data_IF_071946083714
#
_entry.id   IF_071946083714
#
_cell.length_a   1.000
_cell.length_b   1.000
_cell.length_c   1.000
_cell.angle_alpha   90.00
_cell.angle_beta   90.00
_cell.angle_gamma   90.00
#
_symmetry.space_group_name_H-M   'P 1'
#
loop_
_entity.id
_entity.type
_entity.pdbx_description
1 polymer ?
#
# COMPACT_ATOMS: atom_id res chain seq x y z
N UNK A 1 7.81 3.46 -13.87
CA UNK A 1 8.62 2.59 -15.17
C UNK A 1 6.99 1.63 -15.11
N UNK A 2 7.05 2.13 -16.61
CA UNK A 2 5.73 1.26 -16.99
C UNK A 2 6.08 -0.22 -17.30
N UNK A 3 4.66 -0.81 -16.70
CA UNK A 3 4.42 -2.31 -16.85
C UNK A 3 4.77 -3.00 -18.31
N UNK A 4 5.18 -1.90 -18.93
CA UNK A 4 5.71 -2.68 -20.52
C UNK A 4 7.03 -2.61 -20.40
N UNK A 5 7.48 -1.66 -20.01
CA UNK A 5 9.24 -1.34 -20.12
C UNK A 5 9.56 -2.03 -19.17
N UNK A 6 9.35 -3.06 -17.72
CA UNK A 6 9.80 -3.87 -16.83
C UNK A 6 9.67 -5.59 -18.02
N UNK A 7 8.80 -5.38 -18.80
CA UNK A 7 8.77 -6.95 -20.07
C UNK A 7 10.00 -6.60 -20.57
N UNK A 8 9.66 -5.70 -21.65
CA UNK A 8 10.24 -5.31 -22.46
C UNK A 8 12.21 -5.41 -21.65
N UNK A 9 12.44 -4.45 -20.79
CA UNK A 9 13.91 -4.52 -19.99
C UNK A 9 14.21 -6.21 -19.68
N UNK A 10 13.55 -7.21 -19.65
CA UNK A 10 13.66 -8.32 -19.18
C UNK A 10 13.95 -9.50 -20.45
N UNK A 11 13.23 -8.74 -21.32
CA UNK A 11 13.42 -9.46 -22.74
C UNK A 11 14.49 -8.91 -23.57
N UNK A 12 15.14 -7.58 -23.38
CA UNK A 12 17.02 -6.60 -23.49
C UNK A 12 17.62 -7.70 -22.40
N UNK A 13 17.21 -8.08 -21.54
CA UNK A 13 18.44 -8.58 -21.13
C UNK A 13 18.49 -9.89 -20.99
N UNK A 14 17.61 -10.47 -21.77
CA UNK A 14 18.11 -12.27 -22.56
C UNK A 14 17.98 -12.65 -23.49
N UNK A 15 18.08 -11.25 -24.54
CA UNK A 15 18.54 -10.85 -25.60
C UNK A 15 19.56 -12.31 -26.38
N UNK A 16 20.50 -12.03 -25.58
CA UNK A 16 21.61 -12.72 -26.12
C UNK A 16 21.49 -14.19 -26.31
N UNK A 17 21.42 -14.95 -25.45
CA UNK A 17 20.96 -15.59 -24.77
C UNK A 17 19.89 -16.47 -25.47
N UNK A 18 18.76 -15.82 -26.29
CA UNK A 18 17.81 -16.12 -26.99
C UNK A 18 18.43 -16.51 -28.48
N UNK A 19 19.57 -15.27 -28.92
CA UNK A 19 20.35 -15.13 -30.14
C UNK A 19 21.20 -16.66 -30.17
N UNK A 20 21.72 -16.73 -29.14
CA UNK A 20 22.44 -17.90 -29.03
C UNK A 20 21.74 -19.22 -29.23
N UNK A 21 20.50 -19.17 -28.95
CA UNK A 21 19.80 -20.30 -28.94
C UNK A 21 19.47 -20.84 -30.73
N UNK A 22 18.98 -19.37 -31.01
CA UNK A 22 18.66 -19.36 -32.43
C UNK A 22 19.43 -20.38 -33.56
N UNK A 23 20.95 -19.58 -33.01
CA UNK A 23 22.00 -19.66 -34.32
C UNK A 23 22.15 -21.49 -34.00
N UNK A 24 22.59 -21.54 -32.33
CA UNK A 24 22.63 -23.03 -32.37
C UNK A 24 21.51 -24.29 -32.89
N UNK A 25 20.59 -23.59 -33.05
CA UNK A 25 19.36 -24.30 -33.46
C UNK A 25 19.76 -24.23 -35.41
N UNK A 26 19.66 -23.57 -36.15
CA UNK A 26 20.34 -23.14 -37.40
C UNK A 26 21.22 -23.96 -37.60
N UNK A 27 22.09 -24.02 -36.88
CA UNK A 27 24.09 -25.06 -37.02
C UNK A 27 23.31 -26.18 -37.42
N UNK A 28 22.69 -26.79 -36.45
CA UNK A 28 22.26 -28.36 -36.09
C UNK A 28 21.65 -28.57 -37.37
N UNK A 29 20.83 -27.75 -37.70
CA UNK A 29 19.38 -27.84 -38.59
C UNK A 29 20.20 -28.23 -40.09
N UNK A 30 21.31 -26.91 -40.66
CA UNK A 30 21.82 -26.94 -41.49
C UNK A 30 22.55 -28.45 -41.57
N UNK A 31 23.74 -28.87 -40.31
CA UNK A 31 24.09 -29.73 -40.63
C UNK A 31 23.84 -31.13 -40.82
N UNK A 32 22.23 -31.11 -39.91
CA UNK A 32 21.51 -32.43 -40.66
C UNK A 32 21.12 -32.07 -42.18
N UNK A 33 21.04 -30.85 -42.64
CA UNK A 33 20.51 -31.31 -44.20
C UNK A 33 21.65 -31.59 -44.92
N UNK A 34 22.72 -31.22 -44.59
CA UNK A 34 23.60 -31.31 -45.24
C UNK A 34 24.50 -33.21 -45.40
N UNK A 35 23.68 -34.00 -44.28
CA UNK A 35 23.90 -35.01 -44.03
C UNK A 35 25.32 -35.31 -43.10
N UNK A 36 25.77 -34.06 -42.50
CA UNK A 36 26.79 -34.08 -41.57
C UNK A 36 26.52 -34.10 -40.06
N UNK A 37 25.90 -34.99 -39.80
CA UNK A 37 26.13 -35.26 -38.06
C UNK A 37 27.60 -35.55 -37.47
N UNK A 38 27.63 -34.51 -36.11
CA UNK A 38 28.72 -34.48 -35.46
C UNK A 38 28.51 -36.03 -34.57
N UNK A 39 29.42 -36.72 -34.44
CA UNK A 39 29.65 -38.25 -34.23
C UNK A 39 30.79 -38.07 -32.66
N UNK A 40 30.79 -38.86 -31.76
CA UNK A 40 31.20 -38.96 -30.34
C UNK A 40 31.01 -37.71 -29.82
N UNK A 41 32.55 -37.47 -29.38
CA UNK A 41 32.16 -36.27 -28.18
C UNK A 41 31.78 -35.15 -28.89
N UNK A 42 32.11 -34.44 -30.47
CA UNK A 42 30.99 -33.26 -30.62
C UNK A 42 29.73 -33.33 -30.66
N UNK A 43 29.65 -35.08 -30.67
CA UNK A 43 28.21 -34.95 -30.71
C UNK A 43 26.75 -34.88 -28.99
N UNK A 44 28.28 -35.08 -28.41
CA UNK A 44 27.98 -34.99 -27.10
C UNK A 44 28.00 -34.01 -26.60
N UNK A 45 28.97 -32.72 -26.95
CA UNK A 45 29.02 -31.66 -26.66
C UNK A 45 28.24 -30.53 -26.97
N UNK A 46 27.40 -31.21 -28.74
CA UNK A 46 26.09 -30.23 -29.17
C UNK A 46 24.77 -30.36 -27.97
N UNK A 47 24.72 -31.81 -27.97
CA UNK A 47 23.70 -32.10 -26.92
C UNK A 47 23.78 -31.54 -25.88
N UNK A 48 24.72 -31.40 -25.15
CA UNK A 48 25.17 -30.54 -23.59
C UNK A 48 24.98 -29.17 -23.58
N UNK A 49 25.13 -28.48 -24.96
CA UNK A 49 25.32 -27.16 -25.42
C UNK A 49 23.39 -27.14 -25.60
N UNK A 50 22.56 -27.63 -26.34
CA UNK A 50 21.58 -27.26 -26.73
C UNK A 50 20.86 -27.57 -25.38
N UNK A 51 21.17 -28.51 -24.14
CA UNK A 51 20.26 -29.24 -22.92
C UNK A 51 20.36 -27.33 -21.91
N UNK A 52 21.68 -27.01 -22.15
CA UNK A 52 21.75 -25.48 -21.08
C UNK A 52 20.84 -24.75 -21.88
N UNK A 53 20.83 -24.40 -23.36
CA UNK A 53 19.84 -23.57 -23.89
C UNK A 53 18.99 -23.83 -23.44
N UNK A 54 18.12 -24.64 -23.40
CA UNK A 54 16.78 -25.35 -23.38
C UNK A 54 16.54 -24.34 -21.48
N UNK A 55 17.75 -25.20 -20.33
CA UNK A 55 17.67 -24.79 -19.04
C UNK A 55 17.42 -23.68 -18.84
N UNK A 56 18.17 -22.72 -19.86
CA UNK A 56 17.93 -20.96 -19.74
C UNK A 56 16.48 -20.59 -20.21
N UNK A 57 16.14 -21.39 -21.32
CA UNK A 57 14.88 -21.01 -22.13
C UNK A 57 13.62 -21.28 -20.78
N UNK A 58 13.89 -22.38 -20.32
CA UNK A 58 12.73 -22.17 -19.23
C UNK A 58 12.79 -21.15 -17.77
N UNK A 59 14.42 -21.02 -17.50
CA UNK A 59 14.47 -19.74 -16.82
C UNK A 59 13.87 -18.99 -17.17
N UNK A 60 14.30 -18.21 -18.16
CA UNK A 60 13.41 -16.93 -19.31
C UNK A 60 12.16 -17.09 -18.87
N UNK A 61 11.35 -18.07 -19.20
CA UNK A 61 10.03 -18.25 -19.52
C UNK A 61 9.30 -18.09 -17.64
N UNK A 62 9.71 -19.29 -16.78
CA UNK A 62 9.66 -18.92 -15.31
C UNK A 62 9.49 -16.97 -14.66
N UNK A 63 10.99 -16.40 -15.29
CA UNK A 63 11.37 -15.16 -14.84
C UNK A 63 9.92 -14.07 -15.26
N UNK A 64 9.73 -14.56 -16.54
CA UNK A 64 8.47 -13.34 -17.37
C UNK A 64 7.31 -13.55 -16.24
N UNK A 65 7.78 -14.97 -16.25
CA UNK A 65 5.58 -15.30 -15.38
C UNK A 65 5.32 -15.10 -14.40
N UNK A 66 6.66 -14.89 -13.53
CA UNK A 66 6.56 -14.41 -11.68
C UNK A 66 7.00 -12.72 -12.07
N UNK A 67 7.36 -12.13 -13.44
CA UNK A 67 7.40 -10.86 -13.37
C UNK A 67 5.93 -10.40 -13.76
N UNK A 68 4.74 -10.88 -14.74
CA UNK A 68 3.84 -10.60 -14.78
C UNK A 68 2.82 -10.39 -13.49
N UNK A 69 3.10 -12.00 -12.80
CA UNK A 69 2.12 -12.05 -11.36
C UNK A 69 2.28 -10.85 -10.81
N UNK A 70 3.62 -10.72 -9.93
CA UNK A 70 4.24 -9.44 -9.55
C UNK A 70 3.70 -8.21 -9.69
N UNK A 71 3.81 -7.54 -10.94
CA UNK A 71 2.99 -6.91 -11.66
C UNK A 71 1.36 -6.32 -11.35
N UNK A 72 0.56 -7.54 -11.79
CA UNK A 72 -0.90 -7.53 -11.51
C UNK A 72 -0.69 -7.72 -9.88
N UNK A 73 -0.37 -8.47 -8.90
CA UNK A 73 -0.47 -7.75 -7.94
C UNK A 73 0.12 -6.61 -7.02
N UNK A 74 0.64 -5.88 -7.35
CA UNK A 74 1.40 -4.64 -7.25
C UNK A 74 0.38 -3.52 -8.18
N UNK A 75 -0.45 -3.93 -8.96
CA UNK A 75 -1.52 -3.06 -9.29
C UNK A 75 -2.72 -3.08 -8.51
N UNK A 76 -3.11 -4.79 -8.47
CA UNK A 76 -4.02 -4.55 -7.24
C UNK A 76 -3.83 -3.78 -5.85
N UNK A 77 -2.70 -3.95 -5.48
CA UNK A 77 -2.69 -3.43 -3.95
C UNK A 77 -2.29 -1.81 -4.23
N UNK A 78 -2.01 -1.48 -5.51
CA UNK A 78 -2.35 0.23 -5.43
C UNK A 78 -3.81 0.73 -5.53
N UNK A 79 -4.09 -0.10 -6.30
CA UNK A 79 -5.96 -0.43 -6.32
C UNK A 79 -6.76 -0.06 -5.03
N UNK A 80 -6.42 -0.86 -4.30
CA UNK A 80 -6.46 -0.75 -2.74
C UNK A 80 -6.39 -0.05 -1.82
N UNK A 81 -5.22 0.45 -2.14
CA UNK A 81 -4.57 1.85 -1.33
C UNK A 81 -5.19 2.89 -1.42
N UNK A 82 -5.16 3.13 -2.98
CA UNK A 82 -5.95 4.03 -3.41
C UNK A 82 -7.26 4.80 -2.90
N UNK A 83 -8.59 3.63 -2.91
CA UNK A 83 -9.62 3.57 -2.28
C UNK A 83 -9.85 3.46 -1.01
N UNK A 84 -8.45 3.09 -0.24
CA UNK A 84 -8.26 3.39 1.38
C UNK A 84 -8.08 4.62 1.62
N UNK A 85 -7.68 5.74 0.85
CA UNK A 85 -7.13 6.86 0.76
C UNK A 85 -8.56 7.83 0.40
N UNK A 86 -9.49 6.94 -0.51
CA UNK A 86 -10.83 7.94 -0.72
C UNK A 86 -11.75 7.45 0.22
N UNK A 87 -11.19 6.39 1.22
CA UNK A 87 -12.11 6.56 2.08
C UNK A 87 -12.05 7.52 3.46
N UNK A 88 -10.45 7.28 3.73
CA UNK A 88 -10.10 8.51 4.70
C UNK A 88 -10.19 9.95 4.42
N UNK A 89 -10.52 10.12 3.16
CA UNK A 89 -10.74 11.37 2.87
C UNK A 89 -12.24 11.74 3.00
N UNK A 90 -12.74 10.62 2.74
CA UNK A 90 -14.66 11.07 2.59
C UNK A 90 -14.89 11.08 4.75
N UNK A 91 -14.21 10.12 5.13
CA UNK A 91 -14.42 10.27 6.58
C UNK A 91 -13.88 11.41 7.37
N UNK A 92 -12.75 12.16 6.34
CA UNK A 92 -12.57 13.07 7.20
C UNK A 92 -13.24 14.31 6.94
N UNK A 93 -13.91 14.44 5.76
CA UNK A 93 -14.82 15.78 5.29
C UNK A 93 -16.25 15.77 6.39
N UNK A 94 -16.46 14.15 6.23
CA UNK A 94 -17.88 14.11 7.50
C UNK A 94 -17.29 14.55 8.80
N UNK A 95 -16.33 14.31 9.18
CA UNK A 95 -15.84 14.56 10.45
C UNK A 95 -16.13 16.58 10.35
N UNK A 96 -15.20 16.68 9.57
CA UNK A 96 -15.19 18.57 9.21
C UNK A 96 -16.64 19.38 9.33
N UNK A 97 -17.59 18.13 8.54
CA UNK A 97 -19.33 18.87 8.93
C UNK A 97 -19.98 18.40 10.01
N UNK A 98 -19.43 17.57 10.91
CA UNK A 98 -19.70 17.60 11.72
C UNK A 98 -19.65 18.42 13.13
N UNK A 99 -18.21 18.90 13.01
CA UNK A 99 -17.56 19.63 14.22
C UNK A 99 -18.07 21.02 13.61
N UNK A 100 -18.69 21.24 12.25
CA UNK A 100 -19.07 22.66 11.83
C UNK A 100 -20.19 22.93 12.32
N UNK A 101 -21.09 21.80 12.13
CA UNK A 101 -22.42 21.28 12.94
C UNK A 101 -22.65 21.82 14.15
N UNK A 102 -21.89 21.16 14.86
CA UNK A 102 -21.75 21.52 16.57
C UNK A 102 -21.34 22.36 16.94
N UNK A 103 -20.26 23.39 16.11
CA UNK A 103 -20.13 24.77 16.14
C UNK A 103 -21.02 25.75 15.90
N UNK A 104 -22.09 25.53 14.92
CA UNK A 104 -23.17 26.60 14.26
C UNK A 104 -24.28 25.93 15.74
N UNK A 105 -24.91 24.79 16.07
CA UNK A 105 -25.47 25.02 17.09
C UNK A 105 -24.77 25.27 18.46
N UNK A 106 -23.55 25.29 18.85
CA UNK A 106 -23.32 25.74 20.49
C UNK A 106 -23.64 27.55 20.22
N UNK A 107 -23.42 28.19 18.93
CA UNK A 107 -23.34 29.64 18.76
C UNK A 107 -24.47 30.12 18.35
N UNK A 108 -25.40 29.59 17.46
CA UNK A 108 -26.62 30.15 16.87
C UNK A 108 -28.10 29.51 17.21
N UNK A 109 -27.78 28.51 18.08
CA UNK A 109 -29.04 27.43 18.47
C UNK A 109 -29.35 28.74 20.03
N UNK A 110 -30.36 29.42 19.90
CA UNK A 110 -30.98 30.17 21.13
C UNK A 110 -31.20 29.22 22.18
N UNK A 111 -31.86 27.99 22.14
CA UNK A 111 -32.36 26.87 23.47
C UNK A 111 -31.14 26.29 23.82
N UNK A 112 -29.83 26.24 22.84
CA UNK A 112 -29.10 25.41 23.43
C UNK A 112 -27.75 26.32 24.30
N UNK A 113 -28.25 27.76 23.55
CA UNK A 113 -27.40 28.77 24.06
C UNK A 113 -27.72 29.45 25.57
N UNK A 114 -29.53 28.97 25.71
CA UNK A 114 -29.62 29.13 27.08
C UNK A 114 -29.76 28.09 28.01
N UNK A 115 -29.40 26.60 27.49
CA UNK A 115 -29.39 25.71 28.20
C UNK A 115 -27.93 25.86 29.04
N UNK A 116 -26.75 26.18 28.28
CA UNK A 116 -25.25 25.96 28.41
C UNK A 116 -25.41 27.53 29.18
N UNK A 117 -25.73 28.23 29.31
CA UNK A 117 -25.92 29.57 29.97
C UNK A 117 -26.54 29.11 31.86
N UNK A 118 -27.47 28.57 31.53
CA UNK A 118 -28.03 27.91 32.91
C UNK A 118 -27.27 26.81 33.67
N UNK A 119 -26.55 25.72 32.96
CA UNK A 119 -25.73 25.27 33.63
C UNK A 119 -24.90 25.74 34.24
N UNK A 120 -24.09 26.78 33.59
CA UNK A 120 -22.59 27.59 33.95
C UNK A 120 -23.35 28.32 35.14
N UNK A 121 -24.57 28.81 34.85
CA UNK A 121 -24.91 29.48 36.21
C UNK A 121 -25.13 28.52 37.31
N UNK A 122 -25.74 27.07 37.39
CA UNK A 122 -26.03 26.15 38.04
C UNK A 122 -23.97 26.14 38.75
N UNK A 123 -23.24 25.75 37.91
CA UNK A 123 -22.29 25.50 38.29
C UNK A 123 -21.52 26.78 39.47
N UNK A 124 -21.67 27.89 38.59
CA UNK A 124 -20.83 29.28 39.65
C UNK A 124 -22.21 29.07 40.99
N UNK A 125 -23.08 29.02 41.17
CA UNK A 125 -24.16 28.77 42.50
C UNK A 125 -23.25 27.89 43.20
N UNK A 126 -23.19 26.46 43.02
CA UNK A 126 -22.13 25.24 43.16
C UNK A 126 -21.41 25.79 43.69
N UNK A 127 -20.26 26.23 42.82
CA UNK A 127 -19.20 26.68 43.61
C UNK A 127 -19.28 28.11 44.82
N UNK A 128 -19.74 28.67 44.73
CA UNK A 128 -19.93 29.99 45.99
C UNK A 128 -20.95 29.08 46.93
N UNK A 129 -21.93 27.96 46.90
CA UNK A 129 -22.18 27.29 47.96
C UNK A 129 -21.18 26.62 48.74
N UNK A 130 -20.16 25.95 48.12
CA UNK A 130 -18.77 25.28 48.69
C UNK A 130 -18.00 26.02 49.23
N UNK A 131 -17.71 27.07 48.45
CA UNK A 131 -16.88 28.38 48.95
C UNK A 131 -17.73 28.56 50.61
N UNK A 132 -19.05 29.16 50.51
CA UNK A 132 -19.47 29.42 51.62
C UNK A 132 -19.76 28.69 53.11
N UNK A 133 -19.61 27.62 52.49
CA UNK A 133 -19.95 26.23 53.29
C UNK A 133 -18.31 26.21 54.12
N UNK A 134 -17.21 26.31 53.18
CA UNK A 134 -15.80 26.03 53.75
C UNK A 134 -15.46 27.77 55.04
N UNK A 135 -16.16 28.79 54.46
CA UNK A 135 -15.89 29.94 55.23
C UNK A 135 -16.81 30.18 56.76
N UNK A 136 -17.92 29.15 56.62
CA UNK A 136 -18.65 28.93 57.80
C UNK A 136 -17.96 27.85 58.48
N UNK A 137 -17.62 27.07 58.47
CA UNK A 137 -16.38 25.95 58.81
C UNK A 137 -15.34 26.27 59.81
N UNK A 138 -14.44 27.31 58.73
CA UNK A 138 -13.51 28.38 59.54
C UNK A 138 -13.53 29.07 60.28
N UNK A 139 -15.03 29.66 60.20
CA UNK A 139 -15.36 30.73 61.38
C UNK A 139 -16.04 29.77 62.90
N UNK A 140 -16.51 28.64 62.85
CA UNK A 140 -16.94 27.84 63.61
C UNK A 140 -15.47 27.18 64.03
N UNK A 141 -14.30 26.86 63.48
CA UNK A 141 -13.34 26.70 64.22
C UNK A 141 -12.21 27.55 65.23
N UNK A 142 -12.42 29.48 64.50
CA UNK A 142 -12.29 30.18 65.18
C UNK A 142 -12.46 30.47 66.71
N UNK A 143 -13.64 29.87 66.99
CA UNK A 143 -14.49 30.24 68.65
C UNK A 143 -14.53 28.90 69.04
N UNK A 144 -13.92 28.06 68.64
CA UNK A 144 -13.77 26.71 69.90
C UNK A 144 -12.29 27.00 70.40
N UNK A 145 -11.21 28.09 70.27
CA UNK A 145 -9.92 28.33 70.86
C UNK A 145 -10.20 28.97 71.76
#
# INVERSE_FOLDING_TARGET
MCNEDQITMVVIQHYMDCKESEVMKEVMEELSEEGTQPIGPDGEAMHLVMSIIDMKHDRLIREQKTLVECIKDRDAWQEELYYDELRRLKCDEDKVKMQFNEMLLRTSNHDELKKSKEAKRGESMKKKNYKALNDDYDRLNITVS
#
